data_IF_986710527505
#
_entry.id   IF_986710527505
#
_cell.length_a   1.000
_cell.length_b   1.000
_cell.length_c   1.000
_cell.angle_alpha   90.00
_cell.angle_beta   90.00
_cell.angle_gamma   90.00
#
_symmetry.space_group_name_H-M   'P 1'
#
loop_
_entity.id
_entity.type
_entity.pdbx_description
1 polymer ?
#
# COMPACT_ATOMS: atom_id res chain seq x y z
N UNK A 1 11.73 48.41 30.88
CA UNK A 1 11.39 48.44 31.95
C UNK A 1 10.57 47.42 32.58
N UNK A 2 11.09 46.91 34.24
CA UNK A 2 11.04 45.51 34.91
C UNK A 2 10.02 46.32 36.45
N UNK A 3 8.82 45.94 36.70
CA UNK A 3 8.09 46.38 37.93
C UNK A 3 7.62 44.92 38.41
N UNK A 4 7.98 45.20 39.96
CA UNK A 4 6.86 44.13 41.27
C UNK A 4 5.40 44.34 41.08
N UNK A 5 4.99 43.40 41.15
CA UNK A 5 3.54 43.12 41.40
C UNK A 5 3.36 42.45 42.66
N UNK A 6 3.16 42.35 43.94
CA UNK A 6 2.47 41.66 45.29
C UNK A 6 1.27 40.92 44.55
N UNK A 7 1.05 39.57 45.02
CA UNK A 7 0.09 38.98 44.95
C UNK A 7 -0.49 38.71 46.06
N UNK A 8 -1.88 38.61 46.05
CA UNK A 8 -2.42 37.92 47.59
C UNK A 8 -1.88 37.20 48.23
N UNK A 9 -1.31 35.99 47.69
CA UNK A 9 -0.97 34.68 48.49
C UNK A 9 0.67 35.36 49.14
N UNK A 10 1.07 36.78 49.26
CA UNK A 10 2.38 37.11 49.29
C UNK A 10 3.76 36.75 49.04
N UNK A 11 3.45 36.32 47.44
CA UNK A 11 4.66 35.98 46.71
C UNK A 11 4.64 37.30 45.52
N UNK A 12 5.77 37.42 45.29
CA UNK A 12 6.26 38.27 44.47
C UNK A 12 6.10 38.19 43.13
N UNK A 13 6.16 38.95 41.96
CA UNK A 13 5.82 38.68 40.51
C UNK A 13 6.78 39.73 40.31
N UNK A 14 7.31 39.71 39.44
CA UNK A 14 7.54 40.36 38.23
C UNK A 14 7.16 40.37 36.81
N UNK A 15 6.77 41.23 36.37
CA UNK A 15 6.26 41.69 35.40
C UNK A 15 7.57 43.12 34.37
N UNK A 16 7.40 42.48 32.68
CA UNK A 16 8.54 43.62 32.00
C UNK A 16 7.80 43.63 31.02
N UNK A 17 8.44 44.00 30.30
CA UNK A 17 8.23 43.79 28.43
C UNK A 17 9.65 44.04 27.86
N UNK A 18 9.60 42.94 26.95
CA UNK A 18 10.40 42.78 26.19
C UNK A 18 10.02 42.29 24.38
N UNK A 19 10.72 42.82 23.41
CA UNK A 19 10.32 43.15 22.40
C UNK A 19 8.72 42.94 21.77
N UNK A 20 8.28 43.81 22.43
CA UNK A 20 6.99 44.58 21.87
C UNK A 20 5.58 43.53 23.04
N UNK A 21 6.42 42.80 23.21
CA UNK A 21 5.93 41.72 23.96
C UNK A 21 5.50 41.51 26.06
N UNK A 22 4.69 41.66 26.96
CA UNK A 22 4.43 41.82 28.42
C UNK A 22 4.66 40.41 28.65
N UNK A 23 5.71 40.04 29.91
CA UNK A 23 5.67 38.79 30.12
C UNK A 23 5.55 39.25 32.02
N UNK A 24 5.15 38.17 32.31
CA UNK A 24 4.72 38.08 34.19
C UNK A 24 5.67 36.67 34.50
N UNK A 25 6.24 36.42 35.72
CA UNK A 25 7.04 35.28 36.25
C UNK A 25 6.61 35.39 37.66
N UNK A 26 6.36 34.86 38.24
CA UNK A 26 6.47 34.27 39.67
C UNK A 26 7.77 34.53 40.23
N UNK A 27 8.38 35.14 41.48
CA UNK A 27 9.80 35.29 41.65
C UNK A 27 10.11 34.04 42.68
N UNK A 28 8.75 33.41 43.40
CA UNK A 28 8.71 32.49 44.28
C UNK A 28 9.00 32.65 45.80
N UNK A 29 9.10 34.08 46.12
CA UNK A 29 9.72 34.86 47.19
C UNK A 29 8.60 35.62 47.68
N UNK A 30 8.66 35.90 49.23
CA UNK A 30 8.21 36.83 50.08
C UNK A 30 8.64 37.69 50.57
N UNK A 31 10.04 37.77 50.14
CA UNK A 31 11.30 38.88 50.63
C UNK A 31 11.16 39.99 49.69
N UNK A 32 10.72 41.05 50.44
CA UNK A 32 10.76 42.66 49.35
C UNK A 32 12.63 43.09 48.79
N UNK A 33 13.04 42.46 49.45
CA UNK A 33 14.52 42.85 49.46
C UNK A 33 15.27 41.46 48.36
N UNK A 34 15.15 40.32 48.12
CA UNK A 34 15.29 39.46 47.41
C UNK A 34 14.42 39.48 46.05
N UNK A 35 13.12 40.32 46.16
CA UNK A 35 12.48 40.35 44.72
C UNK A 35 12.56 41.56 44.25
N UNK A 36 13.32 42.57 45.02
CA UNK A 36 13.85 43.86 44.38
C UNK A 36 15.34 43.41 43.51
N UNK A 37 16.04 42.47 44.31
CA UNK A 37 17.42 42.03 43.45
C UNK A 37 17.24 41.42 42.76
N UNK A 38 16.08 41.18 42.62
CA UNK A 38 15.59 40.21 41.33
C UNK A 38 15.55 40.30 40.10
N UNK A 39 14.61 41.79 40.47
CA UNK A 39 14.03 42.51 39.22
C UNK A 39 15.16 43.56 38.58
N UNK A 40 15.99 44.11 39.28
CA UNK A 40 17.44 44.77 38.92
C UNK A 40 18.67 43.75 38.31
N UNK A 41 18.35 42.60 38.80
CA UNK A 41 19.39 41.74 37.62
C UNK A 41 18.79 41.47 36.68
N UNK A 42 17.55 40.96 36.50
CA UNK A 42 16.50 40.98 35.20
C UNK A 42 16.72 42.24 34.34
N UNK A 43 16.89 43.53 34.72
CA UNK A 43 16.68 44.49 34.46
C UNK A 43 18.16 44.89 33.35
N UNK A 44 19.40 44.30 34.31
CA UNK A 44 20.26 44.25 33.76
C UNK A 44 20.67 42.75 32.26
N UNK A 45 20.01 42.28 32.61
CA UNK A 45 20.25 41.47 31.78
C UNK A 45 19.32 41.56 30.14
N UNK A 46 18.18 42.34 30.53
CA UNK A 46 17.89 43.41 29.59
C UNK A 46 18.68 43.94 28.66
N UNK A 47 19.21 44.72 29.40
CA UNK A 47 20.01 45.86 28.82
C UNK A 47 21.63 44.53 27.96
N UNK A 48 22.14 43.90 28.62
CA UNK A 48 22.65 43.29 27.94
C UNK A 48 22.21 42.58 26.78
N UNK A 49 21.27 41.96 26.71
CA UNK A 49 20.54 41.50 25.48
C UNK A 49 19.74 42.24 24.22
N UNK A 50 20.01 43.78 24.80
CA UNK A 50 19.49 44.80 23.88
C UNK A 50 20.66 44.95 23.29
N UNK A 51 21.67 45.08 23.88
CA UNK A 51 23.50 45.85 23.79
C UNK A 51 24.04 44.88 23.13
N UNK A 52 23.22 43.46 22.91
CA UNK A 52 24.48 42.34 22.09
C UNK A 52 25.17 41.68 22.47
N UNK A 53 25.37 41.74 24.04
CA UNK A 53 26.54 41.14 24.48
C UNK A 53 26.15 39.72 25.51
N UNK A 54 24.43 39.90 25.01
CA UNK A 54 23.43 38.16 26.00
C UNK A 54 23.13 37.81 24.75
N UNK A 55 23.39 36.88 24.04
CA UNK A 55 23.05 36.43 22.99
C UNK A 55 21.56 35.47 23.26
N UNK A 56 20.57 35.51 22.68
CA UNK A 56 19.08 34.98 23.17
C UNK A 56 18.97 33.62 22.21
N UNK A 57 19.34 32.54 22.69
CA UNK A 57 19.05 31.56 21.43
C UNK A 57 17.42 31.22 21.02
N UNK A 58 17.69 31.39 20.25
CA UNK A 58 16.03 31.16 19.12
C UNK A 58 15.18 29.82 19.79
N UNK A 59 15.70 29.43 20.36
CA UNK A 59 14.83 28.33 20.72
C UNK A 59 14.66 28.56 22.61
N UNK A 60 14.58 29.47 22.98
CA UNK A 60 14.92 30.04 24.83
C UNK A 60 13.61 30.49 25.08
N UNK A 61 13.02 30.06 26.35
CA UNK A 61 12.32 30.85 26.66
C UNK A 61 11.90 31.84 27.19
N UNK A 62 12.53 33.34 26.77
CA UNK A 62 12.76 34.98 26.86
C UNK A 62 12.27 34.99 28.40
N UNK A 63 11.60 34.47 28.81
CA UNK A 63 11.57 35.17 30.67
C UNK A 63 12.43 34.13 31.31
N UNK A 64 12.37 33.02 31.10
CA UNK A 64 13.10 32.35 31.63
C UNK A 64 14.89 32.11 32.21
N UNK A 65 15.02 32.29 30.28
CA UNK A 65 16.70 32.43 30.19
C UNK A 65 16.99 34.03 30.91
N UNK A 66 16.33 35.32 30.59
CA UNK A 66 16.65 36.28 31.34
C UNK A 66 16.80 36.48 33.09
N UNK A 67 16.01 35.65 33.29
CA UNK A 67 15.59 35.38 35.19
C UNK A 67 16.84 34.07 35.82
N UNK A 68 17.21 33.53 34.64
CA UNK A 68 18.63 32.59 35.29
C UNK A 68 20.14 33.19 34.38
N UNK A 69 19.99 34.76 34.57
CA UNK A 69 21.12 35.13 34.23
C UNK A 69 21.73 34.30 32.58
N UNK A 70 21.13 34.21 31.80
CA UNK A 70 21.77 33.07 30.65
C UNK A 70 22.59 32.06 31.27
N UNK A 71 22.25 31.37 32.10
CA UNK A 71 22.43 29.84 32.59
C UNK A 71 20.93 29.31 32.73
N UNK A 72 21.00 28.50 31.34
CA UNK A 72 20.11 27.71 31.40
C UNK A 72 19.63 26.25 31.97
N UNK A 73 19.81 25.96 33.45
CA UNK A 73 19.90 25.23 34.81
C UNK A 73 19.66 23.77 34.15
N UNK A 74 18.97 23.77 33.02
CA UNK A 74 18.43 22.27 32.45
C UNK A 74 19.20 22.46 31.35
N UNK A 75 20.38 21.28 31.35
CA UNK A 75 20.66 20.41 30.19
C UNK A 75 19.82 20.41 29.30
N UNK A 76 19.45 21.24 28.25
CA UNK A 76 18.41 20.88 27.04
C UNK A 76 18.38 19.70 26.75
N UNK A 77 17.65 18.78 27.06
CA UNK A 77 17.74 17.04 26.70
C UNK A 77 16.88 17.37 25.14
N UNK A 78 17.37 17.19 24.10
CA UNK A 78 17.84 17.89 22.81
C UNK A 78 17.04 16.10 22.71
N UNK A 79 15.68 16.05 22.64
CA UNK A 79 15.40 14.95 22.24
C UNK A 79 16.32 14.23 21.03
N UNK A 80 16.65 12.97 20.45
CA UNK A 80 16.89 12.55 19.32
C UNK A 80 15.79 12.89 18.65
N UNK A 81 16.42 13.40 17.07
CA UNK A 81 15.28 13.43 15.93
C UNK A 81 14.96 12.07 15.99
N UNK A 82 13.81 11.79 15.55
CA UNK A 82 13.17 10.68 15.19
C UNK A 82 13.31 10.16 13.66
N UNK A 83 13.73 9.29 13.64
CA UNK A 83 14.18 8.78 12.47
C UNK A 83 13.27 7.85 12.01
N UNK A 84 13.32 7.49 10.19
CA UNK A 84 12.79 7.09 9.64
C UNK A 84 12.89 5.99 10.10
N UNK A 85 13.45 4.77 10.36
CA UNK A 85 13.64 3.35 10.89
C UNK A 85 13.20 3.22 12.11
N UNK A 86 13.37 4.40 13.25
CA UNK A 86 13.05 4.51 14.10
C UNK A 86 11.60 4.73 14.69
N UNK A 87 10.73 5.62 13.83
CA UNK A 87 9.28 5.82 13.71
C UNK A 87 8.53 4.33 13.21
N UNK A 88 9.13 3.56 11.96
CA UNK A 88 8.44 2.60 11.52
C UNK A 88 8.70 1.05 12.85
N UNK A 89 9.66 0.93 13.61
CA UNK A 89 10.33 -0.16 14.79
C UNK A 89 9.19 0.15 15.28
N UNK A 90 8.71 1.92 16.15
CA UNK A 90 7.75 1.59 16.82
C UNK A 90 6.83 1.49 16.73
N UNK A 91 6.22 1.99 15.52
CA UNK A 91 4.89 2.10 15.05
C UNK A 91 4.48 0.60 14.85
N UNK A 92 5.49 -0.74 14.11
CA UNK A 92 4.86 -1.88 14.14
C UNK A 92 5.13 -2.59 15.48
N UNK A 93 6.21 -2.18 16.29
CA UNK A 93 5.92 -2.47 17.92
C UNK A 93 4.82 -2.66 18.81
N UNK A 94 4.11 -1.14 18.37
CA UNK A 94 3.26 -0.78 18.84
C UNK A 94 1.48 -1.76 18.39
N UNK A 95 1.84 -2.40 17.38
CA UNK A 95 0.22 -2.88 16.82
C UNK A 95 0.27 -4.52 17.89
N UNK A 96 -1.23 -4.26 18.33
CA UNK A 96 -1.48 -5.51 18.82
C UNK A 96 -1.60 -6.60 18.15
N UNK A 97 -1.68 -7.46 18.40
CA UNK A 97 -1.67 -9.01 17.56
C UNK A 97 -3.54 -9.01 17.47
N UNK A 98 -3.49 -9.16 15.94
CA UNK A 98 -4.53 -9.79 15.16
C UNK A 98 -5.63 -8.05 14.57
N UNK A 99 -4.60 -6.76 15.07
CA UNK A 99 -5.44 -5.22 14.53
C UNK A 99 -5.06 -5.54 13.26
N UNK A 100 -4.06 -5.82 12.66
CA UNK A 100 -3.79 -6.26 10.98
C UNK A 100 -3.34 -7.23 10.39
N UNK A 101 -4.09 -7.81 9.56
CA UNK A 101 -3.61 -9.16 8.94
C UNK A 101 -2.32 -9.07 8.57
N UNK A 102 -1.83 -10.49 8.75
CA UNK A 102 0.12 -11.08 8.80
C UNK A 102 0.15 -10.23 7.53
N UNK A 103 -0.55 -10.75 5.82
CA UNK A 103 -0.15 -10.16 4.83
C UNK A 103 -0.57 -8.99 4.71
N UNK A 104 -1.15 -8.15 5.69
CA UNK A 104 -1.12 -6.44 4.97
C UNK A 104 0.46 -6.10 6.00
N UNK A 105 0.52 -6.49 6.91
CA UNK A 105 1.90 -6.02 8.19
C UNK A 105 3.20 -6.78 6.87
N UNK A 106 2.98 -7.57 6.64
CA UNK A 106 3.69 -8.14 5.09
C UNK A 106 4.44 -7.08 4.39
N UNK A 107 3.03 -6.72 3.62
CA UNK A 107 2.72 -5.64 2.33
C UNK A 107 3.85 -4.36 3.23
N UNK A 108 3.10 -3.80 4.16
CA UNK A 108 3.80 -2.26 4.73
C UNK A 108 4.97 -2.65 4.91
N UNK A 109 5.76 -3.62 5.17
CA UNK A 109 6.99 -4.10 5.82
C UNK A 109 8.33 -3.66 4.60
N UNK A 110 7.47 -4.38 3.34
CA UNK A 110 8.13 -4.06 1.88
C UNK A 110 7.83 -2.49 1.74
N UNK A 111 6.99 -1.82 1.86
CA UNK A 111 6.61 -0.17 1.75
C UNK A 111 7.55 0.30 2.78
N UNK A 112 8.05 -0.01 3.79
CA UNK A 112 9.06 0.06 4.78
C UNK A 112 10.61 0.60 4.56
N UNK A 113 10.88 -0.30 3.45
CA UNK A 113 12.27 -0.97 3.02
C UNK A 113 12.05 -0.08 1.58
N UNK A 114 11.00 -0.10 1.10
CA UNK A 114 11.27 1.07 -0.03
C UNK A 114 12.06 2.59 0.15
N UNK A 115 10.42 2.81 1.19
CA UNK A 115 10.70 4.22 1.79
C UNK A 115 12.35 4.43 2.41
N UNK A 116 13.05 3.56 3.24
CA UNK A 116 13.97 3.38 3.70
C UNK A 116 15.19 3.23 2.82
N UNK A 117 14.95 3.00 1.59
CA UNK A 117 15.91 2.84 0.70
C UNK A 117 16.12 4.10 0.03
N UNK A 118 14.92 4.75 -0.11
CA UNK A 118 15.23 6.29 -1.33
C UNK A 118 15.14 7.31 -0.25
N UNK A 119 14.58 7.74 0.59
CA UNK A 119 14.48 8.37 1.54
C UNK A 119 16.05 8.44 2.73
N UNK A 120 16.67 7.31 2.70
CA UNK A 120 17.62 6.66 4.66
C UNK A 120 17.17 6.36 5.33
N UNK A 121 17.66 5.53 6.27
CA UNK A 121 17.19 4.79 7.51
C UNK A 121 17.48 6.33 8.46
N UNK A 122 18.36 7.09 8.28
CA UNK A 122 18.78 7.83 9.56
C UNK A 122 17.59 9.13 9.01
N UNK A 123 17.25 9.44 8.05
CA UNK A 123 16.33 10.26 7.69
C UNK A 123 15.25 10.49 8.79
N UNK A 124 15.99 12.49 9.23
CA UNK A 124 14.97 12.61 10.03
C UNK A 124 13.18 12.96 9.61
N UNK A 125 12.28 12.09 10.14
CA UNK A 125 11.05 12.30 10.19
C UNK A 125 10.19 13.66 9.87
N UNK A 126 10.44 14.02 10.82
CA UNK A 126 10.25 15.44 11.52
C UNK A 126 10.66 16.46 10.37
N UNK A 127 11.33 16.47 9.25
CA UNK A 127 11.51 17.01 8.20
C UNK A 127 11.17 17.31 7.23
N UNK A 128 10.36 15.97 7.17
CA UNK A 128 9.89 15.47 5.60
C UNK A 128 8.78 16.17 4.65
N UNK A 129 8.94 16.94 3.24
CA UNK A 129 8.56 18.29 2.92
C UNK A 129 7.80 17.38 1.81
N UNK A 130 6.58 17.64 1.47
CA UNK A 130 5.99 17.45 0.00
C UNK A 130 7.28 17.25 -0.88
N UNK A 131 8.31 18.12 -1.26
CA UNK A 131 9.44 17.94 -2.23
C UNK A 131 9.89 16.58 -2.28
N UNK A 132 10.74 16.37 -1.02
CA UNK A 132 11.23 14.87 -0.49
C UNK A 132 9.79 13.76 -1.19
N UNK A 133 8.83 13.97 -0.90
CA UNK A 133 7.79 12.23 -1.11
C UNK A 133 7.61 12.89 -2.67
N UNK A 134 7.57 14.25 -3.57
CA UNK A 134 7.37 13.95 -4.65
C UNK A 134 8.50 13.57 -5.65
N UNK A 135 9.92 13.64 -4.84
CA UNK A 135 11.44 13.22 -5.36
C UNK A 135 11.13 11.24 -5.16
N UNK A 136 10.39 10.96 -3.89
CA UNK A 136 10.57 9.60 -3.94
C UNK A 136 9.71 9.03 -5.18
N UNK A 137 8.41 9.82 -5.45
CA UNK A 137 7.18 9.29 -6.43
C UNK A 137 7.85 9.07 -7.83
N UNK A 138 8.93 10.43 -8.13
CA UNK A 138 9.50 10.57 -9.04
C UNK A 138 10.05 9.06 -9.31
N UNK A 139 11.48 8.93 -8.57
CA UNK A 139 12.67 7.84 -8.28
C UNK A 139 11.66 6.93 -8.12
N UNK A 140 10.79 6.54 -7.85
CA UNK A 140 9.65 4.91 -7.55
C UNK A 140 9.34 4.91 -9.18
N UNK A 141 8.82 5.86 -9.81
CA UNK A 141 8.13 6.06 -11.42
C UNK A 141 8.99 5.30 -12.03
N UNK A 142 10.51 5.13 -12.18
CA UNK A 142 11.75 5.37 -13.07
C UNK A 142 12.19 3.78 -12.71
N UNK A 143 11.28 3.05 -11.59
CA UNK A 143 11.81 1.76 -11.55
C UNK A 143 11.01 0.79 -12.47
N UNK A 144 11.93 -0.70 -12.23
CA UNK A 144 11.17 -1.63 -13.03
C UNK A 144 10.19 -2.32 -12.53
N UNK A 145 8.75 -1.99 -12.76
CA UNK A 145 7.83 -3.31 -12.51
C UNK A 145 7.47 -4.19 -13.04
N UNK A 146 5.92 -4.82 -13.06
CA UNK A 146 5.48 -6.31 -13.98
C UNK A 146 5.89 -5.83 -15.41
N UNK A 147 5.71 -6.98 -15.68
CA UNK A 147 6.24 -6.98 -17.63
C UNK A 147 7.25 -5.95 -18.11
N UNK A 148 8.04 -5.67 -17.51
CA UNK A 148 8.78 -4.86 -18.43
C UNK A 148 8.41 -3.07 -18.08
N UNK A 149 6.94 -2.96 -17.38
CA UNK A 149 6.25 -1.31 -17.14
C UNK A 149 7.14 -1.09 -16.18
N UNK A 150 7.23 0.02 -15.98
CA UNK A 150 7.67 0.92 -14.65
C UNK A 150 6.37 1.00 -13.07
N UNK A 151 6.63 0.90 -12.33
CA UNK A 151 6.02 1.33 -11.15
C UNK A 151 4.81 1.80 -11.24
N UNK A 152 3.79 1.74 -10.91
CA UNK A 152 2.62 1.83 -11.30
C UNK A 152 1.89 3.10 -10.23
N UNK A 153 1.19 4.42 -10.39
CA UNK A 153 1.28 5.04 -9.51
C UNK A 153 0.29 4.74 -8.37
N UNK A 154 -0.70 3.46 -8.39
CA UNK A 154 -1.28 2.63 -7.37
C UNK A 154 -0.48 2.36 -6.39
N UNK A 155 0.99 2.04 -6.68
CA UNK A 155 1.77 0.90 -5.89
C UNK A 155 2.48 1.65 -5.20
N UNK A 156 2.50 2.83 -6.00
CA UNK A 156 3.58 4.06 -4.75
C UNK A 156 2.54 4.73 -3.81
N UNK A 157 1.63 5.01 -4.18
CA UNK A 157 0.55 5.68 -3.68
C UNK A 157 0.56 4.60 -2.25
N UNK A 158 0.34 3.38 -2.85
CA UNK A 158 -0.23 2.53 -1.13
C UNK A 158 1.12 2.57 -0.43
N UNK A 159 2.51 2.60 -0.65
CA UNK A 159 3.33 2.82 -0.31
C UNK A 159 3.55 4.23 0.95
N UNK A 160 2.91 5.18 0.29
CA UNK A 160 2.86 6.60 0.65
C UNK A 160 1.41 6.68 1.62
N UNK A 161 0.40 5.77 1.65
CA UNK A 161 -0.81 5.71 2.63
C UNK A 161 0.16 4.48 3.77
N UNK A 162 1.12 3.97 3.59
CA UNK A 162 1.52 3.10 4.83
C UNK A 162 2.33 4.19 5.81
N UNK A 163 3.02 5.24 5.32
CA UNK A 163 4.07 6.16 5.43
C UNK A 163 3.41 7.36 6.32
N UNK A 164 2.38 7.57 5.55
CA UNK A 164 0.98 8.28 6.65
C UNK A 164 0.68 7.60 7.85
N UNK A 165 0.08 6.05 7.72
CA UNK A 165 -0.53 5.47 8.76
C UNK A 165 0.82 5.55 9.91
N UNK A 166 2.14 5.30 9.55
CA UNK A 166 3.21 5.62 10.33
C UNK A 166 3.04 7.08 11.05
N UNK A 167 3.02 8.36 10.27
CA UNK A 167 2.94 9.34 10.86
C UNK A 167 2.15 9.84 11.99
N UNK A 168 0.70 9.59 10.97
CA UNK A 168 -0.22 9.76 12.07
C UNK A 168 -0.26 8.89 13.80
N UNK A 169 0.09 7.97 13.32
CA UNK A 169 0.55 6.79 15.31
C UNK A 169 1.49 7.45 15.97
N UNK A 170 2.56 8.10 15.02
CA UNK A 170 3.42 8.85 15.44
C UNK A 170 3.14 10.22 16.12
N UNK A 171 2.18 11.17 15.61
CA UNK A 171 1.72 12.10 15.70
C UNK A 171 0.49 11.72 16.94
N UNK A 172 0.11 10.67 17.47
CA UNK A 172 -1.18 10.25 18.02
C UNK A 172 0.19 10.05 19.47
N UNK A 173 1.12 9.43 19.21
CA UNK A 173 1.61 8.73 20.28
C UNK A 173 2.70 10.02 20.79
N UNK A 174 2.34 11.32 20.34
CA UNK A 174 3.41 12.48 20.75
C UNK A 174 4.70 12.37 20.31
N UNK A 175 5.35 11.51 19.20
CA UNK A 175 6.62 11.49 18.85
C UNK A 175 7.03 12.86 18.00
N UNK A 176 5.78 12.86 16.96
CA UNK A 176 5.91 13.83 15.43
C UNK A 176 4.81 14.95 15.75
N UNK A 177 5.31 16.38 15.48
CA UNK A 177 3.61 17.23 15.10
C UNK A 177 3.73 17.61 14.21
N UNK A 178 2.45 18.02 13.84
CA UNK A 178 1.75 18.44 12.13
C UNK A 178 1.02 17.30 11.38
N UNK A 179 0.64 17.82 10.30
CA UNK A 179 0.06 17.03 9.29
C UNK A 179 0.93 16.38 8.11
N UNK A 180 0.72 15.00 7.92
CA UNK A 180 1.52 14.43 7.07
C UNK A 180 1.70 15.45 5.92
N UNK A 181 2.55 15.45 5.05
CA UNK A 181 2.48 16.32 3.82
C UNK A 181 2.25 16.01 2.33
N UNK A 182 0.98 15.56 2.43
CA UNK A 182 0.66 14.66 1.43
C UNK A 182 0.19 15.53 0.09
N UNK A 183 -0.47 16.23 0.12
CA UNK A 183 -1.60 17.28 -0.20
C UNK A 183 -0.39 18.00 -1.68
N UNK A 184 -1.01 17.63 -2.63
CA UNK A 184 -0.32 18.23 -4.02
C UNK A 184 0.78 17.08 -4.93
N UNK A 185 0.96 16.10 -3.80
CA UNK A 185 1.28 15.15 -4.69
C UNK A 185 0.99 14.58 -6.07
N UNK A 186 1.70 14.47 -7.15
CA UNK A 186 1.33 14.19 -8.42
C UNK A 186 2.13 12.82 -8.79
N UNK A 187 1.05 11.63 -9.19
CA UNK A 187 1.34 10.32 -9.67
C UNK A 187 1.85 10.11 -10.58
N UNK A 188 2.31 9.12 -11.55
CA UNK A 188 2.50 9.08 -12.59
C UNK A 188 1.05 8.73 -13.34
N UNK A 189 0.97 8.69 -14.49
CA UNK A 189 -0.93 8.11 -14.95
C UNK A 189 -0.62 6.75 -14.88
N UNK A 190 -1.95 6.53 -14.54
CA UNK A 190 -2.50 5.11 -14.86
C UNK A 190 -2.92 4.85 -16.00
N UNK A 191 -2.22 3.64 -16.54
CA UNK A 191 -3.29 2.90 -17.92
C UNK A 191 -4.45 2.26 -16.99
N UNK A 192 -5.98 2.54 -17.17
CA UNK A 192 -7.11 1.77 -16.98
C UNK A 192 -7.15 0.13 -17.59
N UNK A 193 -6.89 -0.90 -17.10
CA UNK A 193 -7.13 -1.71 -17.76
C UNK A 193 -8.44 -2.00 -18.41
N UNK A 194 -8.27 -2.71 -19.95
CA UNK A 194 -9.45 -2.70 -20.25
C UNK A 194 -10.42 -3.18 -19.74
N UNK A 195 -11.89 -3.38 -20.14
CA UNK A 195 -12.66 -4.13 -19.71
C UNK A 195 -12.58 -6.01 -19.90
N UNK A 196 -13.20 -6.41 -19.13
CA UNK A 196 -13.72 -7.73 -18.83
C UNK A 196 -14.22 -8.42 -20.43
N UNK A 197 -13.53 -9.39 -20.91
CA UNK A 197 -13.51 -9.90 -22.31
C UNK A 197 -13.69 -11.56 -22.05
N UNK A 198 -14.28 -12.25 -23.54
CA UNK A 198 -14.22 -13.10 -23.31
C UNK A 198 -13.25 -13.74 -24.82
N UNK A 199 -12.90 -15.09 -24.72
CA UNK A 199 -11.85 -15.49 -25.20
C UNK A 199 -11.84 -15.19 -26.97
N UNK A 200 -12.59 -15.38 -27.26
CA UNK A 200 -13.17 -15.00 -28.90
C UNK A 200 -13.02 -13.10 -29.27
N UNK A 201 -13.11 -12.60 -28.38
CA UNK A 201 -13.02 -11.06 -28.38
C UNK A 201 -11.41 -10.63 -28.01
N UNK A 202 -10.91 -11.09 -27.44
CA UNK A 202 -9.48 -11.03 -27.19
C UNK A 202 -9.00 -11.87 -28.21
N UNK A 203 -8.96 -13.19 -28.94
CA UNK A 203 -7.83 -13.62 -30.24
C UNK A 203 -7.97 -12.54 -31.55
N UNK A 204 -9.54 -12.35 -31.33
CA UNK A 204 -9.80 -10.89 -32.55
C UNK A 204 -8.90 -9.68 -32.56
N UNK A 205 -9.33 -9.19 -31.25
CA UNK A 205 -8.16 -8.12 -31.11
C UNK A 205 -6.55 -8.62 -31.35
N UNK A 206 -6.60 -9.32 -30.97
CA UNK A 206 -4.77 -9.62 -31.60
C UNK A 206 -4.55 -10.22 -32.34
N UNK A 207 -5.35 -10.52 -33.25
CA UNK A 207 -5.35 -11.02 -34.62
C UNK A 207 -5.68 -9.43 -35.56
N UNK A 208 -5.87 -8.82 -35.53
CA UNK A 208 -6.01 -7.17 -36.06
C UNK A 208 -4.04 -6.76 -35.73
N UNK A 209 -3.51 -7.66 -35.30
CA UNK A 209 -2.10 -6.78 -35.08
C UNK A 209 -1.38 -5.89 -34.69
N UNK A 210 -1.84 -4.79 -33.99
CA UNK A 210 -1.83 -3.65 -33.66
C UNK A 210 -1.66 -3.41 -32.35
N UNK A 211 -1.18 -4.45 -31.24
CA UNK A 211 -1.12 -4.34 -29.87
C UNK A 211 0.24 -5.20 -29.48
N UNK A 212 1.12 -4.44 -28.90
CA UNK A 212 2.22 -4.91 -28.14
C UNK A 212 1.97 -6.36 -27.44
N UNK A 213 2.98 -7.01 -27.10
CA UNK A 213 2.74 -7.87 -26.02
C UNK A 213 2.08 -8.09 -24.59
N UNK A 214 2.90 -6.93 -24.26
CA UNK A 214 2.39 -6.04 -22.75
C UNK A 214 0.40 -5.86 -22.74
N UNK A 215 0.28 -5.17 -24.04
CA UNK A 215 -1.32 -4.81 -24.16
C UNK A 215 -2.02 -6.31 -24.42
N UNK A 216 -1.51 -6.98 -25.30
CA UNK A 216 -2.04 -8.52 -24.90
C UNK A 216 -2.40 -9.69 -24.42
N UNK A 217 -0.89 -9.21 -22.95
CA UNK A 217 -1.44 -9.59 -21.92
C UNK A 217 -2.33 -9.32 -20.77
N UNK A 218 -2.68 -7.88 -21.24
CA UNK A 218 -3.48 -7.33 -19.77
C UNK A 218 -5.22 -7.29 -20.34
N UNK A 219 -5.37 -7.82 -21.77
CA UNK A 219 -6.53 -8.38 -22.54
C UNK A 219 -6.85 -9.94 -21.47
N UNK A 220 -5.87 -10.60 -21.58
CA UNK A 220 -5.78 -11.82 -20.75
C UNK A 220 -5.73 -11.48 -19.46
N UNK A 221 -5.21 -10.68 -19.00
CA UNK A 221 -5.58 -10.51 -17.47
C UNK A 221 -7.06 -10.25 -17.06
N UNK A 222 -7.69 -9.73 -18.23
CA UNK A 222 -9.27 -9.26 -18.28
C UNK A 222 -9.80 -10.58 -18.77
N UNK A 223 -9.80 -11.72 -19.09
CA UNK A 223 -10.61 -12.94 -19.74
C UNK A 223 -11.46 -12.97 -18.48
N UNK A 224 -12.88 -13.28 -19.23
CA UNK A 224 -13.70 -13.82 -18.60
C UNK A 224 -13.74 -15.06 -19.25
N UNK A 225 -14.78 -16.36 -18.30
CA UNK A 225 -15.06 -17.71 -19.39
C UNK A 225 -16.28 -17.68 -19.27
N UNK A 226 -17.40 -17.97 -20.59
CA UNK A 226 -18.02 -18.67 -20.53
C UNK A 226 -18.50 -19.64 -19.95
N UNK A 227 -19.40 -20.22 -19.80
CA UNK A 227 -19.98 -21.27 -18.74
C UNK A 227 -19.52 -22.60 -19.58
N UNK A 228 -19.58 -22.92 -21.11
CA UNK A 228 -19.30 -23.64 -21.74
C UNK A 228 -17.60 -24.22 -21.38
N UNK A 229 -16.98 -22.97 -21.33
CA UNK A 229 -15.60 -22.80 -21.23
C UNK A 229 -15.11 -22.99 -19.84
N UNK A 230 -15.96 -23.05 -18.70
CA UNK A 230 -15.91 -23.44 -17.51
C UNK A 230 -16.05 -24.56 -17.45
N UNK A 231 -17.01 -25.27 -18.21
CA UNK A 231 -17.66 -26.71 -17.72
C UNK A 231 -16.26 -27.42 -18.72
N UNK A 232 -15.37 -26.90 -19.73
CA UNK A 232 -14.27 -27.64 -20.39
C UNK A 232 -12.97 -27.47 -19.09
N UNK A 233 -12.53 -26.32 -18.78
CA UNK A 233 -11.70 -26.28 -17.86
C UNK A 233 -12.39 -27.10 -16.41
N UNK A 234 -12.95 -27.43 -16.40
CA UNK A 234 -13.48 -28.52 -15.00
C UNK A 234 -13.38 -29.58 -15.02
N UNK A 235 -13.62 -30.13 -16.76
CA UNK A 235 -13.24 -31.39 -17.08
C UNK A 235 -11.76 -31.46 -17.51
N UNK A 236 -11.09 -30.59 -18.06
CA UNK A 236 -9.63 -30.63 -17.80
C UNK A 236 -8.64 -31.04 -16.68
N UNK A 237 -9.28 -29.87 -15.74
CA UNK A 237 -8.94 -30.48 -13.80
C UNK A 237 -8.99 -31.35 -13.54
N UNK A 238 -10.58 -32.10 -13.90
CA UNK A 238 -10.71 -33.04 -13.00
C UNK A 238 -9.91 -34.26 -13.11
N UNK A 239 -9.28 -34.06 -14.76
CA UNK A 239 -8.61 -35.35 -15.83
C UNK A 239 -7.36 -35.05 -15.15
N UNK A 240 -6.71 -33.79 -15.03
CA UNK A 240 -5.49 -33.98 -15.24
C UNK A 240 -4.55 -33.03 -13.57
N UNK A 241 -5.23 -32.72 -12.59
CA UNK A 241 -5.20 -32.48 -11.86
C UNK A 241 -4.22 -33.46 -10.59
N UNK A 242 -2.91 -33.15 -10.68
CA UNK A 242 -2.15 -34.15 -9.45
C UNK A 242 -2.33 -33.97 -8.20
N UNK A 243 -3.20 -33.49 -7.40
CA UNK A 243 -3.39 -33.08 -5.91
C UNK A 243 -5.53 -33.03 -6.20
N UNK A 244 -5.77 -33.88 -5.63
CA UNK A 244 -7.27 -34.40 -5.49
C UNK A 244 -8.26 -32.94 -4.79
N UNK A 245 -7.41 -32.12 -4.08
CA UNK A 245 -8.16 -30.87 -3.49
C UNK A 245 -8.16 -29.44 -5.23
N UNK A 246 -7.44 -29.63 -6.03
CA UNK A 246 -7.57 -29.06 -6.96
C UNK A 246 -9.11 -28.77 -7.70
N UNK A 247 -9.55 -30.13 -8.19
CA UNK A 247 -10.44 -29.28 -8.80
C UNK A 247 -11.70 -29.23 -8.20
N UNK A 248 -11.84 -29.49 -6.75
CA UNK A 248 -13.14 -29.15 -6.01
C UNK A 248 -12.50 -27.69 -5.64
N UNK A 249 -11.18 -27.10 -5.52
CA UNK A 249 -11.25 -25.47 -5.31
C UNK A 249 -11.49 -25.15 -6.72
N UNK A 250 -11.56 -25.50 -7.79
CA UNK A 250 -11.63 -25.20 -9.06
C UNK A 250 -13.54 -25.08 -9.13
N UNK A 251 -14.08 -26.35 -8.72
CA UNK A 251 -15.52 -25.98 -8.71
C UNK A 251 -15.88 -25.02 -7.38
N UNK A 252 -15.47 -25.27 -6.57
CA UNK A 252 -16.35 -24.26 -5.60
C UNK A 252 -15.98 -22.40 -5.92
N UNK A 253 -14.55 -22.42 -6.93
CA UNK A 253 -14.44 -20.62 -7.19
C UNK A 253 -15.41 -20.75 -8.62
N UNK A 254 -15.99 -21.57 -9.31
CA UNK A 254 -16.82 -21.24 -10.51
C UNK A 254 -18.17 -21.26 -9.70
N UNK A 255 -18.86 -21.91 -9.11
CA UNK A 255 -19.83 -21.89 -8.40
C UNK A 255 -20.16 -20.46 -7.35
N UNK A 256 -19.05 -20.15 -6.78
CA UNK A 256 -19.31 -19.29 -5.16
C UNK A 256 -19.08 -17.82 -5.49
N UNK A 257 -17.81 -18.08 -6.71
CA UNK A 257 -16.92 -16.79 -6.52
C UNK A 257 -16.04 -17.04 -5.52
N UNK A 258 -15.92 -17.61 -5.13
CA UNK A 258 -14.86 -17.93 -3.36
C UNK A 258 -13.37 -16.96 -3.92
N UNK A 259 -13.13 -16.34 -3.34
CA UNK A 259 -11.60 -15.80 -3.41
C UNK A 259 -10.58 -17.03 -2.99
N UNK A 260 -9.20 -17.38 -3.65
CA UNK A 260 -8.61 -18.11 -3.13
C UNK A 260 -8.56 -18.66 -1.76
N UNK A 261 -8.14 -17.09 -1.30
CA UNK A 261 -7.57 -17.36 0.18
C UNK A 261 -9.09 -17.43 1.10
N UNK A 262 -10.19 -17.18 0.68
CA UNK A 262 -11.59 -17.75 1.44
C UNK A 262 -11.34 -19.24 1.28
N UNK A 263 -11.45 -20.02 -0.03
CA UNK A 263 -11.08 -21.56 -0.47
C UNK A 263 -10.06 -22.34 0.94
N UNK A 264 -8.76 -22.06 0.64
CA UNK A 264 -7.82 -22.51 1.22
C UNK A 264 -8.24 -22.19 2.99
N UNK A 265 -9.35 -21.43 3.58
CA UNK A 265 -9.25 -21.48 4.85
C UNK A 265 -10.74 -21.97 5.11
N UNK A 266 -11.55 -22.38 4.35
CA UNK A 266 -12.57 -22.97 4.95
C UNK A 266 -12.34 -24.43 5.49
N UNK A 267 -13.12 -24.61 6.18
CA UNK A 267 -13.21 -25.74 7.26
C UNK A 267 -14.38 -26.97 6.74
N UNK A 268 -14.46 -27.86 7.60
CA UNK A 268 -15.47 -29.02 7.07
C UNK A 268 -16.89 -28.45 7.76
N UNK A 269 -16.59 -27.84 8.82
CA UNK A 269 -18.35 -27.02 9.51
C UNK A 269 -18.88 -25.77 8.74
N UNK A 270 -17.91 -25.29 7.83
CA UNK A 270 -18.94 -24.69 6.88
C UNK A 270 -19.31 -25.21 5.97
N UNK A 271 -19.46 -26.53 5.62
CA UNK A 271 -20.33 -26.82 5.12
C UNK A 271 -21.23 -27.77 5.71
N UNK A 272 -22.62 -27.64 5.52
CA UNK A 272 -23.45 -27.87 6.14
C UNK A 272 -24.63 -27.59 5.02
N UNK A 273 -25.02 -29.47 4.33
CA UNK A 273 -25.42 -29.66 3.88
C UNK A 273 -25.80 -29.16 2.53
N UNK A 274 -26.87 -28.34 2.41
CA UNK A 274 -27.61 -27.53 1.31
C UNK A 274 -26.85 -26.02 1.16
N UNK A 275 -25.73 -25.98 2.34
CA UNK A 275 -25.36 -24.35 2.49
C UNK A 275 -23.67 -24.25 2.72
N UNK A 276 -23.34 -23.66 2.07
CA UNK A 276 -21.67 -23.33 2.40
C UNK A 276 -21.80 -22.18 3.17
N UNK A 277 -21.07 -21.85 3.66
CA UNK A 277 -20.35 -20.83 4.47
C UNK A 277 -18.94 -20.08 4.70
N UNK A 278 -18.76 -18.94 3.48
CA UNK A 278 -17.86 -18.53 3.20
C UNK A 278 -17.14 -17.47 4.22
N UNK A 279 -16.18 -17.84 4.95
CA UNK A 279 -15.62 -16.93 5.45
C UNK A 279 -14.84 -15.75 5.01
N UNK A 280 -15.04 -14.21 5.13
CA UNK A 280 -14.56 -13.46 4.18
C UNK A 280 -13.71 -12.79 5.24
N UNK A 281 -12.55 -12.31 4.50
CA UNK A 281 -11.52 -10.75 5.52
C UNK A 281 -11.79 -9.50 5.32
N UNK A 282 -12.08 -9.24 3.41
CA UNK A 282 -12.13 -8.21 2.86
C UNK A 282 -13.15 -7.30 2.69
N UNK A 283 -14.24 -8.25 3.38
CA UNK A 283 -15.72 -6.87 2.80
C UNK A 283 -16.05 -6.06 4.24
N UNK A 284 -15.60 -6.64 5.39
CA UNK A 284 -16.07 -5.57 6.13
C UNK A 284 -14.64 -5.28 6.79
N UNK A 285 -14.59 -4.10 7.30
CA UNK A 285 -13.33 -2.85 7.70
C UNK A 285 -13.34 -3.66 9.17
N UNK A 286 -12.54 -4.29 10.19
CA UNK A 286 -12.14 -4.26 11.01
C UNK A 286 -12.68 -5.54 11.87
N UNK A 287 -13.91 -6.17 11.06
CA UNK A 287 -14.58 -7.48 11.46
C UNK A 287 -14.47 -8.81 10.62
N UNK A 288 -14.54 -9.42 10.93
CA UNK A 288 -14.91 -11.04 10.32
C UNK A 288 -16.03 -10.87 10.00
N UNK A 289 -16.55 -11.44 8.41
CA UNK A 289 -17.36 -11.49 8.27
C UNK A 289 -17.81 -12.63 7.30
N UNK A 290 -19.46 -13.37 7.42
CA UNK A 290 -19.49 -14.38 6.43
C UNK A 290 -20.54 -14.41 5.62
N UNK A 291 -20.55 -15.25 4.27
CA UNK A 291 -21.58 -15.30 3.66
C UNK A 291 -21.60 -16.49 3.62
N UNK A 292 -22.98 -16.43 3.58
CA UNK A 292 -24.10 -18.26 3.30
C UNK A 292 -24.35 -18.15 1.88
N UNK A 293 -24.46 -19.18 0.93
CA UNK A 293 -24.24 -19.69 -0.10
C UNK A 293 -25.10 -21.15 -0.33
N UNK A 294 -26.10 -20.86 -1.20
CA UNK A 294 -26.84 -22.55 -1.63
C UNK A 294 -25.98 -23.04 -2.21
N UNK A 295 -25.96 -24.28 -1.91
CA UNK A 295 -24.85 -25.35 -1.77
C UNK A 295 -26.08 -26.20 -3.34
N UNK A 296 -25.12 -25.86 -4.55
CA UNK A 296 -25.26 -26.30 -5.69
C UNK A 296 -24.68 -27.59 -5.87
N UNK A 297 -25.83 -28.97 -6.11
CA UNK A 297 -25.54 -30.18 -5.83
C UNK A 297 -24.16 -30.70 -6.50
N UNK A 298 -22.92 -30.12 -7.20
CA UNK A 298 -21.76 -30.24 -7.36
C UNK A 298 -21.15 -29.82 -5.99
N UNK A 299 -21.37 -29.10 -5.35
CA UNK A 299 -20.49 -29.00 -4.30
C UNK A 299 -21.00 -30.10 -3.23
N UNK A 300 -22.09 -30.51 -3.26
CA UNK A 300 -22.40 -31.96 -2.51
C UNK A 300 -21.68 -33.11 -2.58
N UNK A 301 -21.42 -33.14 -3.60
CA UNK A 301 -20.77 -34.68 -4.34
C UNK A 301 -19.33 -34.64 -3.54
N UNK A 302 -18.90 -33.39 -3.70
CA UNK A 302 -17.28 -32.91 -3.08
C UNK A 302 -17.41 -33.08 -1.20
N UNK A 303 -18.70 -32.91 -0.82
CA UNK A 303 -18.71 -33.08 0.78
C UNK A 303 -18.84 -34.58 1.21
N UNK A 304 -19.64 -35.41 0.14
CA UNK A 304 -19.21 -36.47 0.40
C UNK A 304 -18.30 -37.59 -0.40
N UNK A 305 -17.13 -36.86 -1.07
CA UNK A 305 -15.95 -37.72 -1.18
C UNK A 305 -15.07 -38.48 -0.18
N UNK A 306 -14.22 -39.16 0.18
CA UNK A 306 -13.60 -39.77 0.96
C UNK A 306 -12.13 -39.01 1.42
N UNK A 307 -12.10 -37.69 0.35
CA UNK A 307 -11.06 -36.27 0.05
C UNK A 307 -11.01 -35.68 1.14
N UNK A 308 -12.42 -35.86 2.09
CA UNK A 308 -12.40 -34.51 3.12
C UNK A 308 -11.33 -34.87 4.07
N UNK A 309 -10.90 -36.21 4.59
CA UNK A 309 -9.61 -36.02 5.23
C UNK A 309 -8.44 -36.01 5.20
N UNK A 310 -8.07 -36.42 3.61
CA UNK A 310 -6.63 -36.18 2.82
C UNK A 310 -6.73 -34.57 2.80
N UNK A 311 -7.38 -33.84 2.14
CA UNK A 311 -7.42 -32.49 1.59
C UNK A 311 -7.33 -31.09 2.91
N UNK A 312 -7.97 -31.85 4.33
CA UNK A 312 -7.39 -30.79 4.91
C UNK A 312 -6.33 -30.98 6.19
N UNK A 313 -5.91 -32.45 5.97
CA UNK A 313 -4.81 -32.83 6.73
C UNK A 313 -3.29 -32.56 6.22
N UNK A 314 -3.38 -31.69 5.11
CA UNK A 314 -1.80 -31.19 4.51
C UNK A 314 -1.21 -30.45 5.48
N UNK A 315 -2.62 -29.20 6.29
CA UNK A 315 -1.58 -28.21 7.03
C UNK A 315 -1.03 -29.25 8.59
N UNK A 316 -1.24 -30.54 8.55
CA UNK A 316 -0.25 -31.25 9.57
C UNK A 316 0.85 -31.19 9.35
N UNK A 317 1.11 -31.08 7.93
CA UNK A 317 2.99 -31.24 7.71
C UNK A 317 3.83 -30.03 6.69
N UNK A 318 3.12 -28.79 7.49
CA UNK A 318 3.52 -27.78 7.59
C UNK A 318 4.15 -27.41 9.01
N UNK A 319 5.64 -27.28 9.13
CA UNK A 319 5.63 -27.23 10.29
C UNK A 319 5.69 -25.38 11.24
N UNK A 320 4.94 -25.59 11.87
CA UNK A 320 4.62 -24.37 12.52
C UNK A 320 6.03 -23.48 13.12
N UNK A 321 6.34 -22.69 12.52
CA UNK A 321 7.32 -21.45 13.00
C UNK A 321 7.15 -21.32 14.45
N UNK A 322 7.85 -22.74 15.72
CA UNK A 322 8.12 -21.88 16.90
C UNK A 322 8.53 -23.25 18.31
N UNK A 323 10.03 -23.56 17.40
CA UNK A 323 10.79 -24.14 18.59
C UNK A 323 12.24 -24.32 18.62
N UNK A 324 12.65 -23.45 18.99
CA UNK A 324 14.30 -24.06 19.30
C UNK A 324 15.17 -25.11 19.00
N UNK A 325 15.87 -25.81 18.14
CA UNK A 325 16.42 -27.56 18.39
C UNK A 325 18.16 -26.44 17.47
N UNK A 326 18.80 -26.42 18.65
CA UNK A 326 20.18 -26.06 18.09
C UNK A 326 20.69 -27.14 17.09
N UNK A 327 21.17 -27.02 16.43
CA UNK A 327 22.26 -27.40 14.91
C UNK A 327 22.47 -26.62 14.05
N UNK A 328 24.03 -26.91 13.64
CA UNK A 328 24.82 -26.03 13.41
C UNK A 328 24.78 -25.24 11.77
N UNK A 329 25.59 -23.67 12.15
CA UNK A 329 25.41 -22.63 11.34
C UNK A 329 26.09 -23.26 9.53
N UNK A 330 25.40 -23.86 8.64
CA UNK A 330 25.70 -23.41 7.46
C UNK A 330 24.82 -22.42 6.68
N UNK A 331 25.46 -21.72 5.95
CA UNK A 331 25.38 -20.19 5.46
C UNK A 331 24.45 -20.91 4.60
N UNK A 332 23.13 -20.17 4.36
CA UNK A 332 22.10 -20.43 3.48
C UNK A 332 21.16 -18.63 3.37
N UNK A 333 21.42 -18.51 1.95
CA UNK A 333 21.46 -17.18 1.46
C UNK A 333 19.54 -17.44 1.59
N UNK A 334 19.43 -15.49 2.29
CA UNK A 334 17.78 -15.58 2.16
C UNK A 334 16.81 -16.27 0.88
N UNK A 335 15.84 -16.98 1.68
CA UNK A 335 14.98 -16.97 0.67
C UNK A 335 13.37 -16.90 1.03
N UNK A 336 11.92 -16.45 0.49
CA UNK A 336 10.62 -16.27 0.61
C UNK A 336 10.05 -16.98 -0.58
N UNK A 337 10.39 -18.53 -0.48
CA UNK A 337 9.85 -18.93 -1.79
C UNK A 337 9.20 -20.60 -1.75
N UNK A 338 8.41 -20.59 -0.44
CA UNK A 338 7.50 -21.64 -0.94
C UNK A 338 6.20 -21.32 -1.46
N UNK A 339 5.72 -20.18 -1.18
CA UNK A 339 4.11 -20.16 -2.08
C UNK A 339 4.64 -19.80 -3.41
N UNK A 340 5.55 -19.07 -3.98
CA UNK A 340 5.68 -18.82 -5.15
C UNK A 340 6.67 -20.40 -5.93
N UNK A 341 6.86 -21.23 -5.01
CA UNK A 341 7.65 -22.02 -6.13
C UNK A 341 6.65 -23.15 -6.29
N UNK A 342 5.30 -23.51 -5.38
CA UNK A 342 4.51 -24.63 -5.68
C UNK A 342 3.51 -23.61 -6.88
N UNK A 343 3.70 -22.12 -7.02
CA UNK A 343 2.79 -21.79 -8.55
C UNK A 343 3.95 -21.74 -9.33
N UNK A 344 5.08 -21.42 -9.16
CA UNK A 344 5.89 -21.74 -10.66
C UNK A 344 6.13 -22.95 -11.10
N UNK A 345 5.31 -24.21 -9.96
CA UNK A 345 5.57 -25.22 -10.32
C UNK A 345 4.44 -25.62 -11.14
N UNK A 346 3.35 -24.85 -11.10
CA UNK A 346 2.01 -25.06 -11.74
C UNK A 346 2.61 -24.10 -13.17
N UNK A 347 3.16 -23.00 -13.15
CA UNK A 347 3.18 -22.30 -14.12
C UNK A 347 4.03 -22.97 -14.89
N UNK A 348 5.48 -23.86 -14.78
CA UNK A 348 6.05 -24.25 -15.35
C UNK A 348 6.02 -25.46 -15.80
N UNK A 349 4.90 -26.03 -15.84
CA UNK A 349 4.31 -27.23 -16.36
C UNK A 349 3.53 -26.76 -17.18
N UNK A 350 3.16 -25.52 -18.23
CA UNK A 350 2.29 -25.16 -18.65
C UNK A 350 3.16 -26.13 -20.06
N UNK A 351 2.40 -26.70 -20.53
CA UNK A 351 2.44 -26.83 -22.13
C UNK A 351 2.75 -26.07 -23.25
N UNK A 352 3.07 -25.65 -24.33
CA UNK A 352 2.87 -24.55 -25.10
C UNK A 352 1.23 -25.02 -25.66
N UNK A 353 0.25 -23.74 -25.39
CA UNK A 353 -0.54 -24.08 -25.53
C UNK A 353 -0.84 -23.47 -27.15
N UNK A 354 -0.97 -24.85 -28.05
CA UNK A 354 -1.39 -24.95 -29.34
C UNK A 354 -2.71 -25.48 -28.86
N UNK A 355 -3.40 -25.70 -28.25
CA UNK A 355 -5.12 -25.70 -28.68
C UNK A 355 -4.84 -24.83 -30.26
N UNK A 356 -5.00 -25.96 -31.40
CA UNK A 356 -5.80 -25.46 -32.56
C UNK A 356 -7.09 -26.28 -32.40
N UNK A 357 -8.02 -25.23 -32.62
CA UNK A 357 -9.59 -25.66 -32.78
C UNK A 357 -9.20 -26.29 -34.39
N UNK A 358 -10.41 -27.34 -34.81
CA UNK A 358 -9.86 -28.13 -36.16
C UNK A 358 -10.64 -26.75 -37.08
N UNK A 359 -9.98 -26.50 -37.92
CA UNK A 359 -10.47 -25.36 -39.21
C UNK A 359 -11.87 -25.48 -39.26
N UNK A 360 -13.07 -25.05 -39.54
CA UNK A 360 -14.30 -25.46 -39.85
C UNK A 360 -14.18 -25.89 -42.14
N UNK A 361 -14.88 -27.28 -42.18
CA UNK A 361 -14.83 -27.64 -43.27
C UNK A 361 -15.46 -26.16 -44.09
N UNK A 362 -14.60 -26.15 -45.28
CA UNK A 362 -15.26 -25.19 -45.94
C UNK A 362 -15.36 -26.06 -47.26
N UNK A 363 -17.18 -26.09 -47.25
CA UNK A 363 -17.69 -26.76 -48.36
C UNK A 363 -17.46 -26.05 -49.72
N UNK A 364 -16.49 -27.14 -50.72
CA UNK A 364 -16.52 -26.83 -51.97
C UNK A 364 -17.58 -26.34 -52.31
N UNK A 365 -17.65 -25.15 -53.14
CA UNK A 365 -18.59 -24.87 -54.54
C UNK A 365 -18.14 -24.79 -55.78
N UNK A 366 -18.43 -25.88 -56.68
CA UNK A 366 -17.60 -26.05 -57.78
C UNK A 366 -17.73 -24.65 -58.36
N UNK A 367 -16.68 -24.36 -59.45
CA UNK A 367 -16.69 -23.51 -60.50
C UNK A 367 -17.87 -23.02 -61.63
N UNK A 368 -17.84 -21.49 -61.62
CA UNK A 368 -18.12 -21.59 -63.16
C UNK A 368 -17.65 -20.26 -63.65
N UNK A 369 -17.35 -19.89 -65.12
CA UNK A 369 -15.98 -18.78 -65.48
C UNK A 369 -16.62 -18.24 -66.76
N UNK A 370 -15.98 -16.94 -66.42
CA UNK A 370 -15.78 -16.04 -67.37
C UNK A 370 -17.18 -15.65 -68.18
N UNK A 371 -17.28 -13.92 -69.00
CA UNK A 371 -15.63 -13.34 -69.37
C UNK A 371 -15.59 -11.92 -69.10
N UNK A 372 -14.29 -11.54 -69.65
CA UNK A 372 -13.94 -10.63 -69.58
C UNK A 372 -14.62 -9.12 -70.61
N UNK A 373 -14.50 -8.43 -70.78
CA UNK A 373 -14.38 -6.41 -71.15
C UNK A 373 -14.69 -5.70 -69.89
N UNK A 374 -14.07 -4.49 -70.12
CA UNK A 374 -13.44 -3.88 -71.75
C UNK A 374 -13.51 -2.22 -71.28
N UNK A 375 -12.48 -1.39 -70.98
CA UNK A 375 -12.05 -0.15 -71.30
C UNK A 375 -13.19 1.25 -70.52
N UNK A 376 -11.80 1.88 -70.63
CA UNK A 376 -12.16 3.79 -70.79
C UNK A 376 -12.54 4.67 -69.48
N UNK A 377 -11.90 5.70 -69.20
CA UNK A 377 -11.85 6.94 -69.17
C UNK A 377 -13.42 8.02 -69.50
N UNK A 378 -13.71 8.21 -68.16
CA UNK A 378 -13.71 9.71 -68.54
C UNK A 378 -13.69 10.70 -67.19
N UNK A 379 -13.41 12.23 -67.52
CA UNK A 379 -13.00 13.00 -66.45
C UNK A 379 -14.13 13.75 -66.26
N UNK A 380 -14.44 14.41 -65.30
CA UNK A 380 -15.44 15.55 -65.30
C UNK A 380 -15.01 16.27 -63.28
N UNK A 381 -14.04 17.54 -64.07
CA UNK A 381 -13.66 18.26 -63.41
C UNK A 381 -15.18 19.57 -62.66
N UNK A 382 -15.42 19.82 -61.51
CA UNK A 382 -16.23 20.42 -61.08
C UNK A 382 -15.84 21.57 -59.50
N UNK A 383 -14.81 22.55 -59.37
CA UNK A 383 -15.13 23.67 -58.73
C UNK A 383 -15.81 23.94 -57.31
N UNK A 384 -14.61 24.61 -56.51
CA UNK A 384 -14.55 25.92 -55.40
C UNK A 384 -16.41 26.34 -54.89
N UNK A 385 -16.51 26.09 -53.92
CA UNK A 385 -16.89 27.39 -53.51
C UNK A 385 -16.96 27.13 -51.95
N UNK A 386 -16.32 28.44 -51.62
CA UNK A 386 -15.70 29.01 -50.55
C UNK A 386 -17.52 29.71 -49.59
N UNK A 387 -17.43 29.03 -48.54
CA UNK A 387 -18.13 30.27 -47.80
C UNK A 387 -17.41 30.01 -46.17
N UNK A 388 -17.41 31.01 -45.93
CA UNK A 388 -16.89 31.61 -44.52
C UNK A 388 -18.52 32.12 -44.03
N UNK A 389 -17.77 32.63 -42.12
CA UNK A 389 -18.73 33.38 -41.97
C UNK A 389 -19.96 32.19 -40.89
N UNK A 390 -20.28 32.31 -39.88
CA UNK A 390 -19.64 33.04 -38.55
C UNK A 390 -18.70 32.62 -37.43
#
# INVERSE_FOLDING_TARGET
MAWLQADPSGNYHVSFRFGGRKFKRSLRTKDAANAEGRRLRLEENIRLVESGRLPVPREADVPTFLLSDGKLDNKVVIDAPITLISLFDSFFAALSTGNLEESTVSGMQIHRRHLERHLGNAFVVQRISLEDLQTYVMERSKQKGLRGRNVGGNTIGKEIETFRAAWNWGVDARKLKGKFPKKGLRFPKQIEMPAFQTWDEIERQIEQGNLSDTEQADLWDCLFLTLDEIDELLKHVKETARQPFIYPMFVMAAHTGARRSEMLRSQTTDFNGDTVTIRERKRVRGKQSTRSLGNTMLLVVWSASPLKQTSMNWRRKIPSPGTPKTVPRVRCKTTPTLTRSIWRAIESARPPISISRPKPLIKSSTTASMPTTGSALSKATSTQTVRSTN
#
